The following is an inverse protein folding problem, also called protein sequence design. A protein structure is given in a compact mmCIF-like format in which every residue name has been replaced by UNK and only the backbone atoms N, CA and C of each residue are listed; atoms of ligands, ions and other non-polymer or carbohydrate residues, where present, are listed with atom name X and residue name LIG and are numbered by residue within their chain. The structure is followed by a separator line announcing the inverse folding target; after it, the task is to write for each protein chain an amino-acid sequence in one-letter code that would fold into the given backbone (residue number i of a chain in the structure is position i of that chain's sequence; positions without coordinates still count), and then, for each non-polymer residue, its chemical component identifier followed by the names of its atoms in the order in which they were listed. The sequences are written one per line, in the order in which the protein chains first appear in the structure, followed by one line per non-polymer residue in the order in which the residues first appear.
data_IF_059776818841
#
_entry.id   IF_059776818841
#
_cell.length_a   1.000
_cell.length_b   1.000
_cell.length_c   1.000
_cell.angle_alpha   90.00
_cell.angle_beta   90.00
_cell.angle_gamma   90.00
#
_symmetry.space_group_name_H-M   'P 1'
#
loop_
_entity.id
_entity.type
_entity.pdbx_description
1 polymer ?
#
# COMPACT_ATOMS: atom_id res chain seq x y z
N UNK A 1 -10.88 -16.34 13.98
CA UNK A 1 -11.28 -16.01 12.59
C UNK A 1 -10.90 -16.92 11.44
N UNK A 2 -11.57 -17.43 11.18
CA UNK A 2 -11.36 -18.52 10.17
C UNK A 2 -11.14 -17.56 8.94
N UNK A 3 -10.91 -18.70 7.94
CA UNK A 3 -10.01 -18.01 6.65
C UNK A 3 -11.35 -17.41 5.40
N UNK A 4 -12.41 -17.81 6.08
CA UNK A 4 -13.74 -18.00 5.69
C UNK A 4 -14.46 -16.87 5.73
N UNK A 5 -14.33 -16.33 6.95
CA UNK A 5 -14.55 -15.02 7.54
C UNK A 5 -13.80 -13.68 6.73
N UNK A 6 -12.73 -13.96 6.73
CA UNK A 6 -12.11 -13.22 5.79
C UNK A 6 -12.22 -13.34 4.31
N UNK A 7 -12.31 -14.50 3.49
CA UNK A 7 -13.12 -14.21 2.36
C UNK A 7 -14.12 -13.73 2.25
N UNK A 8 -14.75 -13.65 3.03
CA UNK A 8 -16.56 -13.25 2.88
C UNK A 8 -16.23 -11.46 2.88
N UNK A 9 -15.56 -11.41 3.63
CA UNK A 9 -15.26 -9.29 3.87
C UNK A 9 -14.64 -9.23 2.55
N UNK A 10 -13.68 -9.99 1.96
CA UNK A 10 -13.08 -9.73 0.97
C UNK A 10 -14.17 -9.72 -0.15
N UNK A 11 -15.12 -10.42 -0.14
CA UNK A 11 -16.11 -10.90 -1.66
C UNK A 11 -16.87 -9.44 -1.06
N UNK A 12 -17.51 -8.90 -0.08
CA UNK A 12 -18.41 -8.09 -0.23
C UNK A 12 -17.86 -6.41 -0.08
N UNK A 13 -16.13 -6.25 -0.04
CA UNK A 13 -15.79 -5.31 -0.51
C UNK A 13 -15.55 -5.80 -1.90
N UNK A 14 -15.49 -6.59 -2.62
CA UNK A 14 -15.42 -6.20 -4.34
C UNK A 14 -16.70 -6.48 -4.83
N UNK A 15 -17.67 -6.31 -3.98
CA UNK A 15 -19.27 -6.10 -4.54
C UNK A 15 -19.52 -4.94 -4.01
N UNK A 16 -18.95 -4.13 -3.29
CA UNK A 16 -19.20 -2.64 -2.58
C UNK A 16 -18.50 -1.41 -3.64
N UNK A 17 -17.56 -1.49 -4.49
CA UNK A 17 -16.76 -0.87 -4.99
C UNK A 17 -17.47 -0.78 -6.71
N UNK A 18 -18.77 -0.95 -7.07
CA UNK A 18 -19.77 -0.72 -7.73
C UNK A 18 -20.57 0.83 -7.00
N UNK A 19 -19.78 2.03 -7.90
CA UNK A 19 -20.31 3.18 -7.95
C UNK A 19 -19.82 4.13 -6.28
N UNK A 20 -18.43 4.84 -6.37
CA UNK A 20 -18.39 6.38 -6.31
C UNK A 20 -17.42 6.62 -7.39
N UNK A 21 -17.50 7.51 -7.99
CA UNK A 21 -16.67 8.86 -9.22
C UNK A 21 -15.45 9.01 -8.57
N UNK A 22 -14.38 8.93 -8.46
CA UNK A 22 -13.19 9.61 -8.12
C UNK A 22 -11.71 9.22 -8.55
N UNK A 23 -11.24 9.34 -9.44
CA UNK A 23 -10.19 9.18 -10.14
C UNK A 23 -8.86 7.90 -9.34
N UNK A 24 -9.27 6.63 -9.73
CA UNK A 24 -8.71 6.04 -9.74
C UNK A 24 -8.80 4.71 -10.85
N UNK A 25 -8.39 4.52 -11.63
CA UNK A 25 -8.44 3.36 -13.01
C UNK A 25 -8.30 2.57 -12.41
N UNK A 26 -9.61 1.80 -12.21
CA UNK A 26 -9.83 0.46 -12.20
C UNK A 26 -9.87 0.29 -14.21
N UNK A 27 -9.00 -0.96 -13.73
CA UNK A 27 -8.58 -1.81 -15.78
C UNK A 27 -9.14 -2.92 -15.73
N UNK A 28 -10.40 -3.08 -16.43
CA UNK A 28 -11.19 -4.47 -16.59
C UNK A 28 -10.40 -4.97 -17.40
N UNK A 29 -9.89 -6.32 -18.13
CA UNK A 29 -9.26 -7.34 -19.34
C UNK A 29 -10.89 -7.28 -19.69
N UNK A 30 -10.92 -7.24 -20.91
CA UNK A 30 -10.95 -7.86 -22.38
C UNK A 30 -11.15 -6.56 -23.75
N UNK A 31 -10.15 -7.57 -23.97
CA UNK A 31 -10.91 -7.04 -25.76
C UNK A 31 -9.72 -5.84 -26.75
N UNK A 32 -8.35 -6.92 -27.42
CA UNK A 32 -7.82 -6.71 -28.49
C UNK A 32 -8.01 -5.27 -29.23
N UNK A 33 -6.74 -5.05 -29.19
CA UNK A 33 -5.81 -4.09 -30.13
C UNK A 33 -4.81 -4.33 -30.36
N UNK A 34 -4.05 -4.66 -31.05
CA UNK A 34 -2.94 -5.64 -31.49
C UNK A 34 -2.15 -3.97 -32.10
N UNK A 35 -0.93 -3.42 -31.31
CA UNK A 35 0.10 -2.43 -31.56
C UNK A 35 0.96 -2.09 -30.39
N UNK A 36 1.33 -2.89 -29.15
CA UNK A 36 1.81 -2.12 -28.16
C UNK A 36 2.87 -3.22 -27.31
N UNK A 37 3.68 -4.39 -28.25
CA UNK A 37 3.67 -5.60 -27.61
C UNK A 37 5.06 -5.38 -27.29
N UNK A 38 6.17 -4.74 -27.65
CA UNK A 38 6.99 -3.72 -27.47
C UNK A 38 7.68 -2.74 -26.52
N UNK A 39 6.32 -1.99 -25.67
CA UNK A 39 6.68 -1.23 -24.62
C UNK A 39 6.26 -2.16 -23.14
N UNK A 40 5.50 -3.24 -23.23
CA UNK A 40 4.77 -3.99 -22.37
C UNK A 40 6.47 -5.52 -21.80
N UNK A 41 6.99 -5.34 -22.72
CA UNK A 41 8.76 -6.23 -22.48
C UNK A 41 9.95 -5.22 -21.66
N UNK A 42 9.77 -3.88 -21.94
CA UNK A 42 11.03 -3.40 -21.38
C UNK A 42 10.70 -3.06 -20.03
N UNK A 43 9.16 -3.10 -18.98
CA UNK A 43 9.24 -3.26 -17.76
C UNK A 43 9.19 -4.55 -17.14
N UNK A 44 10.79 -5.68 -17.95
CA UNK A 44 11.18 -6.94 -16.91
C UNK A 44 11.87 -6.06 -15.76
N UNK A 45 11.46 -6.01 -14.97
CA UNK A 45 12.73 -6.52 -13.41
C UNK A 45 13.33 -5.70 -13.16
N UNK A 46 13.36 -4.93 -12.65
CA UNK A 46 14.38 -4.43 -11.96
C UNK A 46 13.35 -4.61 -10.63
N UNK A 47 14.13 -5.80 -9.93
CA UNK A 47 13.63 -5.96 -8.87
C UNK A 47 14.07 -5.05 -7.65
N UNK A 48 13.29 -4.44 -7.54
CA UNK A 48 13.30 -2.78 -6.56
C UNK A 48 13.78 -3.81 -5.36
N UNK A 49 15.31 -3.90 -4.76
CA UNK A 49 15.03 -3.98 -3.62
C UNK A 49 14.85 -3.40 -2.23
N UNK A 50 13.71 -3.47 -1.53
CA UNK A 50 13.16 -2.54 -0.68
C UNK A 50 14.36 -1.47 0.14
N UNK A 51 14.50 -0.52 -0.02
CA UNK A 51 15.38 0.36 1.04
C UNK A 51 15.61 -0.08 2.83
N UNK A 52 14.11 -0.51 2.99
CA UNK A 52 14.32 -1.04 4.41
C UNK A 52 12.79 -1.06 4.49
N UNK A 53 12.65 -2.50 5.57
CA UNK A 53 11.53 -3.16 6.02
C UNK A 53 11.49 -3.41 7.33
N UNK A 54 10.29 -3.01 7.99
CA UNK A 54 9.90 -3.29 9.02
C UNK A 54 8.82 -4.12 9.78
N UNK A 55 9.03 -5.05 9.97
CA UNK A 55 8.42 -6.33 10.38
C UNK A 55 7.31 -6.34 11.11
N UNK A 56 7.64 -5.54 12.32
CA UNK A 56 7.24 -4.80 14.03
C UNK A 56 6.53 -3.71 14.05
N UNK A 57 5.73 -3.60 12.92
CA UNK A 57 5.98 -2.16 12.96
C UNK A 57 4.93 -1.77 14.06
N UNK A 58 4.20 -2.32 14.73
CA UNK A 58 3.29 -2.00 15.92
C UNK A 58 4.01 -1.87 17.11
N UNK A 59 5.74 -2.59 17.37
CA UNK A 59 6.12 -2.30 18.62
C UNK A 59 7.17 -1.10 18.31
N UNK A 60 7.88 -1.38 16.97
CA UNK A 60 8.77 -0.23 16.42
C UNK A 60 8.65 1.21 15.53
N UNK A 61 7.33 1.36 15.90
CA UNK A 61 6.90 2.24 15.02
C UNK A 61 7.33 4.16 15.75
N UNK A 62 7.75 4.41 16.68
CA UNK A 62 8.01 5.44 17.12
C UNK A 62 9.75 5.59 16.24
N UNK A 63 10.65 4.33 17.04
CA UNK A 63 11.83 4.49 15.99
C UNK A 63 11.91 4.66 14.68
N UNK A 64 11.56 3.42 14.26
CA UNK A 64 11.09 3.49 12.43
C UNK A 64 10.34 4.84 11.80
N UNK A 65 9.94 5.54 12.54
CA UNK A 65 9.34 7.11 12.24
C UNK A 65 10.27 8.04 12.18
N UNK A 66 11.05 7.72 13.63
CA UNK A 66 11.76 8.82 13.19
C UNK A 66 12.88 8.42 12.20
N UNK A 67 13.32 7.37 12.18
CA UNK A 67 14.09 7.24 10.87
C UNK A 67 14.28 7.68 9.98
N UNK A 68 12.44 7.81 9.62
CA UNK A 68 12.48 8.21 8.42
C UNK A 68 11.63 9.77 7.74
N UNK A 69 12.43 10.75 9.27
CA UNK A 69 11.82 11.87 9.48
C UNK A 69 12.32 12.63 8.68
N UNK A 70 11.58 13.49 7.48
CA UNK A 70 11.79 14.74 6.57
C UNK A 70 12.45 13.93 5.35
N UNK A 71 12.35 12.62 5.19
CA UNK A 71 13.02 11.81 4.25
C UNK A 71 11.48 11.66 3.04
N UNK A 72 11.87 11.60 2.52
CA UNK A 72 10.45 11.75 1.34
C UNK A 72 10.88 10.27 0.26
N UNK A 73 9.91 10.02 -0.04
CA UNK A 73 9.63 8.50 -0.65
C UNK A 73 8.59 7.78 -1.05
N UNK A 74 8.52 6.76 -1.40
CA UNK A 74 7.50 5.66 -1.48
C UNK A 74 7.53 4.68 -0.63
N UNK A 75 6.74 3.77 0.13
CA UNK A 75 6.34 2.76 0.88
C UNK A 75 5.43 1.88 0.82
N UNK A 76 5.21 0.98 1.56
CA UNK A 76 4.20 -0.53 0.97
C UNK A 76 3.88 -0.46 3.10
N UNK A 77 2.48 -0.73 2.86
CA UNK A 77 2.23 -1.64 3.64
C UNK A 77 1.32 -2.99 3.45
N UNK A 78 1.83 -3.92 4.08
CA UNK A 78 1.20 -5.59 3.74
C UNK A 78 0.87 -5.98 4.99
N UNK A 79 -0.46 -6.46 4.63
CA UNK A 79 -0.76 -7.54 5.51
C UNK A 79 -0.38 -8.73 5.50
N UNK A 80 0.21 -9.06 6.58
CA UNK A 80 1.00 -10.42 7.03
C UNK A 80 0.27 -11.70 6.73
N UNK A 81 -0.93 -11.94 6.98
CA UNK A 81 -1.42 -13.39 6.35
C UNK A 81 -2.52 -13.17 4.59
N UNK A 82 -1.81 -12.49 4.58
CA UNK A 82 -2.20 -12.35 2.58
C UNK A 82 -1.19 -11.22 1.87
N UNK A 83 -0.47 -11.97 1.15
CA UNK A 83 0.48 -10.93 0.17
C UNK A 83 -0.23 -10.29 -1.00
N UNK A 84 -1.43 -10.86 -1.36
CA UNK A 84 -2.08 -10.00 -2.05
C UNK A 84 -3.16 -8.43 -1.51
N UNK A 85 -3.05 -8.41 0.02
CA UNK A 85 -3.19 -7.19 0.38
C UNK A 85 -2.39 -6.36 1.12
N UNK A 86 -2.05 -5.13 0.22
CA UNK A 86 -1.09 -3.93 0.58
C UNK A 86 -1.36 -2.55 -0.01
N UNK A 87 -1.19 -1.51 0.87
CA UNK A 87 -1.05 -0.34 0.13
C UNK A 87 -0.29 0.43 -0.07
N UNK A 88 -0.01 1.14 -1.11
CA UNK A 88 1.46 2.02 -1.14
C UNK A 88 1.18 3.50 -0.95
N UNK A 89 1.98 3.92 -1.27
CA UNK A 89 1.92 5.05 -0.45
C UNK A 89 3.24 5.95 -0.95
N UNK A 90 2.79 7.09 -1.13
CA UNK A 90 4.20 8.51 -1.26
C UNK A 90 4.14 9.06 -0.45
N UNK A 91 5.20 10.00 0.44
CA UNK A 91 4.92 11.21 0.71
C UNK A 91 6.51 12.11 0.73
N UNK A 92 6.21 13.45 0.86
CA UNK A 92 7.40 14.29 0.93
C UNK A 92 8.02 13.89 2.33
N UNK A 93 7.55 13.45 3.37
CA UNK A 93 7.52 13.26 4.73
C UNK A 93 7.49 11.89 5.01
N UNK A 94 8.32 10.90 4.97
CA UNK A 94 7.70 9.36 5.27
C UNK A 94 7.46 8.98 6.70
N UNK A 95 8.17 9.70 7.51
CA UNK A 95 7.86 9.44 9.29
C UNK A 95 7.16 9.96 10.06
N UNK A 96 6.45 11.47 8.93
CA UNK A 96 5.14 12.16 9.33
C UNK A 96 4.03 10.93 8.75
N UNK A 97 4.01 10.64 8.12
CA UNK A 97 2.94 9.80 6.88
C UNK A 97 2.95 8.77 7.71
N UNK A 98 3.78 8.04 8.24
CA UNK A 98 4.08 6.76 8.80
C UNK A 98 3.03 6.90 10.24
N UNK A 99 3.62 8.35 10.70
CA UNK A 99 2.99 8.02 12.04
C UNK A 99 1.40 8.58 12.10
N UNK A 100 0.82 9.27 10.99
CA UNK A 100 -0.40 9.52 10.90
C UNK A 100 -1.22 8.38 10.67
N UNK A 101 -0.58 7.17 10.00
CA UNK A 101 -1.33 5.65 9.53
C UNK A 101 -1.44 5.63 10.74
N UNK A 102 -0.44 5.17 11.71
CA UNK A 102 0.11 4.53 12.92
C UNK A 102 -1.04 4.51 13.91
N UNK A 103 -1.76 6.02 14.12
CA UNK A 103 -2.47 6.65 14.82
C UNK A 103 -3.94 6.81 14.45
N UNK A 104 -4.00 7.36 13.05
CA UNK A 104 -5.35 7.75 12.84
C UNK A 104 -6.22 6.87 11.24
N UNK A 105 -5.12 5.67 10.92
CA UNK A 105 -5.09 4.69 10.03
C UNK A 105 -6.59 4.00 10.09
N UNK A 106 -6.48 3.16 11.28
CA UNK A 106 -8.03 2.32 12.05
C UNK A 106 -9.61 2.95 11.62
N UNK A 107 -9.56 4.40 11.50
CA UNK A 107 -10.63 5.69 11.64
C UNK A 107 -10.82 6.15 9.82
N UNK A 108 -9.74 5.54 9.16
CA UNK A 108 -10.37 5.57 7.70
C UNK A 108 -11.14 4.74 7.12
N UNK A 109 -11.69 5.47 6.10
CA UNK A 109 -12.79 4.90 5.83
C UNK A 109 -12.42 4.28 4.62
N UNK A 110 -10.77 4.20 4.05
CA UNK A 110 -10.51 3.09 2.72
C UNK A 110 -10.30 2.07 3.31
N UNK A 111 -10.02 1.37 2.50
CA UNK A 111 -9.10 -0.68 2.82
C UNK A 111 -8.63 -0.63 3.42
N UNK A 112 -7.05 0.08 3.31
CA UNK A 112 -6.72 -0.10 4.51
C UNK A 112 -7.05 0.51 6.29
N UNK A 113 -7.31 1.76 5.77
CA UNK A 113 -8.34 1.82 7.32
C UNK A 113 -9.22 0.73 8.10
N UNK A 114 -9.86 0.26 7.37
CA UNK A 114 -11.00 -0.86 7.52
C UNK A 114 -10.47 -2.47 7.93
N UNK A 115 -8.77 -2.71 6.73
CA UNK A 115 -8.32 -3.46 7.70
C UNK A 115 -7.64 -3.25 8.94
N UNK A 116 -7.33 -2.20 8.83
CA UNK A 116 -6.27 -1.71 10.29
C UNK A 116 -7.58 -2.13 11.94
N UNK A 117 -8.49 -1.35 11.39
CA UNK A 117 -9.77 -1.58 12.29
C UNK A 117 -10.05 -3.10 12.40
N UNK A 118 -10.10 -3.70 11.63
CA UNK A 118 -10.17 -5.10 12.02
C UNK A 118 -9.20 -6.10 12.80
N UNK A 119 -8.18 -5.58 11.68
CA UNK A 119 -7.01 -6.63 12.15
C UNK A 119 -6.50 -6.20 12.88
N UNK A 120 -5.92 -4.87 13.69
CA UNK A 120 -4.81 -4.03 14.03
C UNK A 120 -3.84 -4.17 13.33
N UNK A 121 -2.63 -3.04 13.62
CA UNK A 121 -1.12 -3.21 13.57
C UNK A 121 -0.59 -4.56 13.81
N UNK A 122 -0.62 -5.06 14.75
CA UNK A 122 -0.28 -6.94 14.56
C UNK A 122 -0.06 -7.64 13.56
N UNK A 123 -0.70 -7.04 12.86
CA UNK A 123 -1.25 -8.17 11.26
C UNK A 123 -0.70 -7.53 10.25
N UNK A 124 0.42 -6.01 10.22
CA UNK A 124 0.77 -5.52 8.76
C UNK A 124 2.22 -5.11 9.20
N UNK A 125 3.02 -5.03 8.33
CA UNK A 125 4.69 -4.70 7.99
C UNK A 125 4.58 -3.28 7.27
N UNK A 126 5.53 -2.77 7.69
CA UNK A 126 6.16 -1.60 6.61
C UNK A 126 7.06 -1.76 5.60
N UNK A 127 7.46 -1.48 4.54
CA UNK A 127 8.16 -1.50 4.04
C UNK A 127 8.90 0.02 2.84
N UNK A 128 10.16 0.42 3.00
CA UNK A 128 10.06 1.52 1.80
C UNK A 128 10.51 0.62 0.93
N UNK A 129 10.20 1.77 0.07
CA UNK A 129 10.68 0.65 -1.64
C UNK A 129 11.19 1.50 -2.36
N UNK A 130 11.16 2.88 -2.32
CA UNK A 130 12.45 3.49 -2.65
C UNK A 130 12.45 5.38 -1.85
N UNK A 131 13.41 5.43 -2.17
CA UNK A 131 13.90 7.03 -1.79
C UNK A 131 13.86 8.18 -2.67
N UNK A 132 13.37 9.01 -3.00
CA UNK A 132 13.88 9.87 -3.42
C UNK A 132 13.18 11.62 -3.09
N UNK A 133 13.48 12.60 -4.50
CA UNK A 133 13.60 13.77 -4.07
C UNK A 133 11.80 14.39 -3.98
N UNK A 134 11.59 14.93 -2.94
CA UNK A 134 9.97 15.57 -2.83
C UNK A 134 9.26 16.30 -3.91
N UNK A 135 10.28 16.44 -5.49
CA UNK A 135 9.88 16.86 -6.86
C UNK A 135 9.34 15.57 -7.44
N UNK A 136 10.25 14.36 -7.21
CA UNK A 136 9.84 13.43 -8.20
C UNK A 136 8.73 12.71 -7.51
N UNK A 137 8.42 12.95 -6.42
CA UNK A 137 6.77 11.95 -5.96
C UNK A 137 5.88 12.04 -6.92
N UNK A 138 5.38 13.06 -7.81
CA UNK A 138 4.47 13.10 -8.22
C UNK A 138 4.73 12.32 -10.16
N UNK A 139 5.58 12.10 -10.41
CA UNK A 139 6.12 11.59 -11.79
C UNK A 139 6.42 10.27 -10.94
N UNK A 140 5.60 9.64 -10.17
CA UNK A 140 6.22 7.98 -9.60
C UNK A 140 4.72 7.45 -9.97
#
# INVERSE_FOLDING_TARGET
MDDNSLYRLILNFKKGITKVTGRGSIVPKDSKNTKNNNLLSTIRKKKHRSVNHCHDFWINHSTFQKKWWNVSGIYKITYLNSRHFYYYGSSRNLGQRLKYHYYNGPSQINFLGLFLKRFGWKKFTVTIIEVCSPSKIQER
#
